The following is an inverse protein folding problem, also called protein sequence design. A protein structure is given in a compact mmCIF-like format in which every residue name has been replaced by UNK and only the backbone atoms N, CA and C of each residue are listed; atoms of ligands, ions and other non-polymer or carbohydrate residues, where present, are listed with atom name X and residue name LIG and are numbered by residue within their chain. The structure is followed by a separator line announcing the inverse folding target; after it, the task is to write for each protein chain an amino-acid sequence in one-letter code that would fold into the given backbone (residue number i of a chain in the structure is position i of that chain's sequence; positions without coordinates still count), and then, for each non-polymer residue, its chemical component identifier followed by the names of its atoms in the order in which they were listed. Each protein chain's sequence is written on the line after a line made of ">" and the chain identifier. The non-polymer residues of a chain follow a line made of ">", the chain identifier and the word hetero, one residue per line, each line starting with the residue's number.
data_IF_067247458412
#
_entry.id   IF_067247458412
#
_cell.length_a   1.000
_cell.length_b   1.000
_cell.length_c   1.000
_cell.angle_alpha   90.00
_cell.angle_beta   90.00
_cell.angle_gamma   90.00
#
_symmetry.space_group_name_H-M   'P 1'
#
loop_
_entity.id
_entity.type
_entity.pdbx_description
1 polymer ?
#
# COMPACT_ATOMS: atom_id res chain seq x y z
N UNK A 1 -27.77 -26.87 -8.05
CA UNK A 1 -27.20 -25.46 -8.30
C UNK A 1 -25.31 -26.05 -7.94
N UNK A 2 -24.74 -25.76 -9.37
CA UNK A 2 -23.24 -26.03 -9.14
C UNK A 2 -22.57 -24.76 -8.61
N UNK A 3 -21.95 -24.84 -7.50
CA UNK A 3 -21.00 -23.94 -6.76
C UNK A 3 -19.90 -23.74 -7.70
N UNK A 4 -19.57 -22.29 -8.03
CA UNK A 4 -18.12 -22.50 -8.60
C UNK A 4 -17.11 -22.41 -8.30
N UNK A 5 -16.27 -24.12 -8.31
CA UNK A 5 -15.20 -24.38 -7.81
C UNK A 5 -14.06 -23.16 -7.74
N UNK A 6 -13.81 -22.80 -6.71
CA UNK A 6 -12.47 -22.30 -6.24
C UNK A 6 -11.24 -22.94 -6.50
N UNK A 7 -10.37 -22.64 -7.04
CA UNK A 7 -8.92 -23.39 -7.17
C UNK A 7 -7.92 -23.07 -5.88
N UNK A 8 -7.40 -24.22 -5.55
CA UNK A 8 -6.66 -24.21 -3.98
C UNK A 8 -5.52 -23.22 -4.37
N UNK A 9 -5.26 -22.37 -4.99
CA UNK A 9 -4.77 -21.05 -5.43
C UNK A 9 -5.84 -19.82 -4.98
N UNK A 10 -6.86 -19.82 -5.48
CA UNK A 10 -7.62 -18.52 -5.16
C UNK A 10 -8.62 -19.04 -3.55
N UNK A 11 -8.73 -20.24 -3.00
CA UNK A 11 -9.47 -20.59 -1.91
C UNK A 11 -7.62 -20.23 -0.72
N UNK A 12 -6.54 -20.17 -1.32
CA UNK A 12 -5.87 -20.11 -0.32
C UNK A 12 -5.64 -18.71 0.19
N UNK A 13 -5.78 -17.35 -1.04
CA UNK A 13 -5.85 -16.26 -1.42
C UNK A 13 -6.80 -15.59 -0.17
N UNK A 14 -7.86 -16.36 -0.37
CA UNK A 14 -9.67 -16.05 0.26
C UNK A 14 -9.87 -15.98 1.53
N UNK A 15 -8.47 -16.80 2.17
CA UNK A 15 -8.22 -17.20 3.47
C UNK A 15 -7.64 -16.49 4.27
N UNK A 16 -6.07 -16.42 3.09
CA UNK A 16 -5.31 -15.40 3.74
C UNK A 16 -5.52 -13.66 4.30
N UNK A 17 -6.56 -13.33 3.39
CA UNK A 17 -7.24 -11.87 3.13
C UNK A 17 -8.41 -11.87 4.24
N UNK A 18 -8.93 -13.03 4.43
CA UNK A 18 -10.47 -13.54 5.42
C UNK A 18 -9.66 -12.96 7.15
N UNK A 19 -8.59 -13.84 6.73
CA UNK A 19 -7.93 -13.77 8.57
C UNK A 19 -7.20 -12.60 8.90
N UNK A 20 -7.02 -11.60 7.86
CA UNK A 20 -6.22 -10.36 7.72
C UNK A 20 -7.78 -9.73 8.79
N UNK A 21 -8.88 -10.05 8.29
CA UNK A 21 -9.73 -8.90 8.84
C UNK A 21 -10.58 -9.43 9.90
N UNK A 22 -10.28 -10.59 10.64
CA UNK A 22 -10.62 -11.51 12.04
C UNK A 22 -9.53 -10.83 12.82
N UNK A 23 -10.37 -9.64 13.54
CA UNK A 23 -9.82 -9.01 14.89
C UNK A 23 -9.31 -9.52 16.01
N UNK A 24 -10.64 -10.93 15.77
CA UNK A 24 -10.19 -11.82 17.33
C UNK A 24 -9.61 -12.94 17.06
N UNK A 25 -9.22 -13.79 15.81
CA UNK A 25 -8.13 -14.91 15.64
C UNK A 25 -9.16 -15.88 16.08
N UNK A 26 -10.51 -15.95 15.70
CA UNK A 26 -11.28 -17.45 15.93
C UNK A 26 -11.68 -17.31 14.12
N UNK A 27 -11.57 -17.19 13.11
CA UNK A 27 -12.06 -17.51 12.07
C UNK A 27 -13.02 -16.87 11.80
N UNK A 28 -13.51 -15.52 11.99
CA UNK A 28 -14.54 -14.51 11.87
C UNK A 28 -14.54 -13.52 11.63
N UNK A 29 -15.37 -12.41 10.76
CA UNK A 29 -15.06 -11.62 10.78
C UNK A 29 -16.54 -11.24 10.51
N UNK A 30 -16.49 -9.50 11.26
CA UNK A 30 -17.95 -9.06 11.24
C UNK A 30 -18.86 -8.81 10.05
N UNK A 31 -20.50 -8.75 9.68
CA UNK A 31 -20.54 -8.03 8.42
C UNK A 31 -20.73 -7.15 8.00
N UNK A 32 -20.66 -6.00 8.50
CA UNK A 32 -19.88 -4.85 7.90
C UNK A 32 -18.43 -4.80 7.41
N UNK A 33 -18.04 -5.53 7.41
CA UNK A 33 -16.88 -6.10 7.02
C UNK A 33 -16.68 -6.90 5.42
N UNK A 34 -17.45 -7.18 5.21
CA UNK A 34 -17.81 -8.50 4.10
C UNK A 34 -17.76 -7.70 2.66
N UNK A 35 -18.19 -6.48 2.75
CA UNK A 35 -17.61 -5.71 1.30
C UNK A 35 -15.92 -5.00 1.36
N UNK A 36 -15.53 -5.09 2.76
CA UNK A 36 -14.43 -4.48 2.31
C UNK A 36 -13.32 -5.73 1.89
N UNK A 37 -13.88 -6.96 2.91
CA UNK A 37 -13.23 -8.44 2.40
C UNK A 37 -12.97 -8.69 0.86
N UNK A 38 -14.14 -8.59 0.00
CA UNK A 38 -14.74 -8.80 -1.27
C UNK A 38 -13.57 -7.75 -2.05
N UNK A 39 -13.88 -6.61 -1.53
CA UNK A 39 -12.73 -5.38 -2.13
C UNK A 39 -11.72 -5.93 -1.80
N UNK A 40 -11.36 -6.21 -0.98
CA UNK A 40 -9.58 -6.88 -0.98
C UNK A 40 -9.23 -7.86 -1.70
N UNK A 41 -10.33 -8.56 -1.95
CA UNK A 41 -10.04 -9.90 -2.87
C UNK A 41 -10.57 -9.24 -4.21
N UNK A 42 -10.12 -8.51 -5.02
CA UNK A 42 -10.40 -7.39 -6.07
C UNK A 42 -11.78 -7.54 -6.91
N UNK A 43 -12.81 -8.06 -5.71
CA UNK A 43 -14.22 -7.80 -6.59
C UNK A 43 -14.55 -6.38 -6.21
N UNK A 44 -15.54 -5.80 -6.67
CA UNK A 44 -16.25 -4.23 -7.14
C UNK A 44 -17.57 -4.66 -6.66
N UNK A 45 -18.61 -5.79 -5.43
CA UNK A 45 -19.15 -5.45 -5.12
C UNK A 45 -20.44 -4.26 -4.91
N UNK A 46 -21.74 -3.81 -5.40
CA UNK A 46 -22.47 -2.83 -4.99
C UNK A 46 -22.79 -2.59 -3.44
N UNK A 47 -23.35 -2.10 -2.85
CA UNK A 47 -24.57 -2.11 -1.58
C UNK A 47 -25.06 -2.94 -1.42
N UNK A 48 -25.90 -2.86 -3.05
CA UNK A 48 -27.06 -3.83 -2.99
C UNK A 48 -26.65 -4.82 -2.91
N UNK A 49 -25.91 -5.40 -3.61
CA UNK A 49 -24.95 -6.25 -3.71
C UNK A 49 -24.37 -7.11 -2.44
N UNK A 50 -23.85 -6.37 -1.52
CA UNK A 50 -23.54 -6.96 -0.22
C UNK A 50 -24.52 -7.17 0.70
N UNK A 51 -25.40 -6.25 0.71
CA UNK A 51 -26.90 -6.39 1.29
C UNK A 51 -27.41 -7.51 1.02
N UNK A 52 -27.64 -8.09 -0.63
CA UNK A 52 -28.20 -9.05 -0.91
C UNK A 52 -27.11 -10.65 -0.35
N UNK A 53 -26.20 -10.51 -0.12
CA UNK A 53 -25.68 -11.41 0.12
C UNK A 53 -25.18 -11.22 1.81
N UNK A 54 -25.19 -10.78 2.34
CA UNK A 54 -25.14 -10.78 3.99
C UNK A 54 -27.21 -10.69 4.66
N UNK A 55 -27.90 -10.52 3.68
CA UNK A 55 -29.82 -10.59 3.80
C UNK A 55 -29.86 -11.72 5.18
N UNK A 56 -29.12 -12.78 5.49
CA UNK A 56 -29.00 -13.76 6.69
C UNK A 56 -28.89 -13.18 7.64
N UNK A 57 -28.29 -11.96 7.69
CA UNK A 57 -28.33 -11.36 8.91
C UNK A 57 -28.47 -10.40 9.24
N UNK A 58 -29.34 -9.46 10.22
CA UNK A 58 -29.64 -8.66 10.44
C UNK A 58 -28.95 -7.52 11.62
N UNK A 59 -27.85 -8.10 12.13
CA UNK A 59 -26.81 -7.69 12.99
C UNK A 59 -25.56 -7.05 12.00
N UNK A 60 -25.13 -6.24 11.91
CA UNK A 60 -23.85 -5.55 11.18
C UNK A 60 -22.77 -6.10 12.63
N UNK A 61 -22.77 -6.28 13.67
CA UNK A 61 -21.73 -6.96 14.61
C UNK A 61 -21.68 -8.34 14.52
N UNK A 62 -22.84 -9.04 13.69
CA UNK A 62 -22.91 -10.43 13.90
C UNK A 62 -22.05 -10.92 13.07
N UNK A 63 -20.73 -11.67 13.65
CA UNK A 63 -19.75 -12.24 12.59
C UNK A 63 -19.64 -13.71 12.50
N UNK A 64 -19.40 -13.86 11.14
CA UNK A 64 -19.43 -14.59 10.33
C UNK A 64 -18.05 -15.86 10.14
N UNK A 65 -18.12 -16.78 9.62
CA UNK A 65 -17.07 -17.72 9.38
C UNK A 65 -16.45 -17.94 7.93
N UNK A 66 -15.50 -18.46 8.01
CA UNK A 66 -14.92 -18.19 6.70
C UNK A 66 -15.52 -19.10 5.36
N UNK A 67 -15.93 -20.44 5.81
CA UNK A 67 -17.20 -21.11 5.48
C UNK A 67 -18.36 -20.66 5.38
N UNK A 68 -18.97 -19.40 6.23
CA UNK A 68 -19.96 -18.64 5.61
C UNK A 68 -19.90 -17.75 4.09
N UNK A 69 -18.52 -17.03 4.45
CA UNK A 69 -18.17 -16.39 3.75
C UNK A 69 -17.79 -16.40 1.89
N UNK A 70 -17.47 -17.91 1.98
CA UNK A 70 -17.00 -18.42 0.70
C UNK A 70 -18.19 -18.39 -0.64
N UNK A 71 -19.47 -18.86 -0.23
CA UNK A 71 -20.69 -18.67 -1.01
C UNK A 71 -21.30 -17.25 -1.50
N UNK A 72 -20.90 -16.04 -0.61
CA UNK A 72 -21.23 -14.94 -0.67
C UNK A 72 -19.80 -14.38 -1.53
N UNK A 73 -18.54 -14.72 -1.86
CA UNK A 73 -17.81 -14.71 -2.57
C UNK A 73 -17.80 -15.12 -4.04
N UNK A 74 -18.22 -16.40 -4.16
CA UNK A 74 -18.53 -17.37 -4.93
C UNK A 74 -19.26 -16.60 -5.85
N UNK A 75 -20.84 -15.44 -5.49
CA UNK A 75 -22.03 -14.97 -5.87
C UNK A 75 -21.46 -13.95 -6.27
N UNK A 76 -20.50 -13.07 -6.06
CA UNK A 76 -20.15 -11.77 -6.31
C UNK A 76 -19.26 -12.14 -7.42
N UNK A 77 -17.96 -12.94 -7.25
CA UNK A 77 -17.47 -13.54 -8.56
C UNK A 77 -17.87 -14.09 -9.49
N UNK A 78 -18.83 -15.42 -9.86
CA UNK A 78 -19.64 -14.97 -10.77
C UNK A 78 -20.61 -13.86 -11.43
N UNK A 79 -21.05 -12.95 -10.72
CA UNK A 79 -21.83 -12.04 -11.20
C UNK A 79 -20.88 -10.77 -11.91
N UNK A 80 -19.79 -10.76 -11.62
CA UNK A 80 -18.60 -9.96 -12.63
C UNK A 80 -18.67 -9.26 -13.59
N UNK A 81 -19.21 -8.15 -13.92
CA UNK A 81 -19.46 -7.93 -15.34
C UNK A 81 -17.49 -7.16 -15.91
N UNK A 82 -17.16 -7.60 -16.71
CA UNK A 82 -15.86 -6.84 -17.48
C UNK A 82 -16.70 -5.75 -18.40
N UNK A 83 -16.75 -4.68 -17.72
CA UNK A 83 -16.70 -3.45 -18.34
C UNK A 83 -15.04 -2.78 -18.59
N UNK A 84 -15.51 -2.35 -19.70
CA UNK A 84 -13.82 -1.83 -20.12
C UNK A 84 -14.23 -0.65 -19.71
N UNK A 85 -12.73 0.55 -19.89
CA UNK A 85 -13.24 2.23 -20.17
C UNK A 85 -14.01 2.76 -21.43
N UNK A 86 -13.92 2.37 -22.43
CA UNK A 86 -14.25 2.73 -23.13
C UNK A 86 -16.28 2.54 -23.03
N UNK A 87 -16.61 1.61 -22.37
CA UNK A 87 -18.31 1.28 -22.27
C UNK A 87 -18.60 2.40 -21.53
N UNK A 88 -17.78 2.81 -20.02
CA UNK A 88 -18.31 3.25 -19.23
C UNK A 88 -18.12 5.32 -19.59
N UNK A 89 -16.88 5.48 -20.72
CA UNK A 89 -17.02 6.74 -21.01
C UNK A 89 -18.08 6.85 -22.23
N UNK A 90 -18.62 5.78 -22.76
CA UNK A 90 -19.47 5.88 -23.85
C UNK A 90 -21.12 6.25 -22.90
N UNK A 91 -20.86 5.82 -22.13
CA UNK A 91 -22.08 5.86 -21.18
C UNK A 91 -22.30 7.30 -20.61
N UNK A 92 -21.55 7.81 -20.42
CA UNK A 92 -21.42 9.12 -19.81
C UNK A 92 -21.07 10.58 -20.76
N UNK A 93 -20.87 10.18 -22.00
CA UNK A 93 -20.82 10.97 -23.40
C UNK A 93 -22.07 11.29 -24.01
N UNK A 94 -23.14 10.78 -22.84
CA UNK A 94 -24.81 10.78 -23.63
C UNK A 94 -25.12 11.91 -22.14
N UNK A 95 -24.53 12.71 -21.83
CA UNK A 95 -24.49 13.95 -20.86
C UNK A 95 -23.56 14.82 -21.27
N UNK A 96 -22.89 14.48 -22.22
CA UNK A 96 -22.07 15.97 -23.13
C UNK A 96 -22.88 16.22 -23.98
N UNK A 97 -23.32 17.34 -23.67
CA UNK A 97 -24.24 18.26 -24.51
C UNK A 97 -23.38 19.04 -25.82
N UNK A 98 -22.27 19.30 -25.45
CA UNK A 98 -21.81 19.77 -26.30
C UNK A 98 -20.51 19.02 -27.16
N UNK A 99 -20.51 17.93 -26.74
CA UNK A 99 -19.59 16.75 -27.94
C UNK A 99 -18.17 17.16 -27.94
N UNK A 100 -17.57 17.91 -26.64
CA UNK A 100 -16.29 18.08 -26.13
C UNK A 100 -15.57 17.24 -25.39
N UNK A 101 -16.12 16.15 -25.11
CA UNK A 101 -15.66 15.20 -24.15
C UNK A 101 -16.12 15.54 -22.65
N UNK A 102 -16.43 16.61 -22.38
CA UNK A 102 -16.32 17.48 -21.18
C UNK A 102 -17.79 17.19 -20.73
N UNK A 103 -18.47 16.67 -19.02
CA UNK A 103 -19.54 16.90 -18.27
C UNK A 103 -19.66 18.34 -17.68
N UNK A 104 -20.21 18.73 -17.24
CA UNK A 104 -20.36 19.94 -16.08
C UNK A 104 -20.56 19.16 -14.96
N UNK A 105 -19.72 19.79 -13.70
CA UNK A 105 -19.92 18.97 -11.98
C UNK A 105 -21.22 19.45 -12.01
N UNK A 106 -22.10 20.00 -12.12
CA UNK A 106 -23.66 20.08 -11.56
C UNK A 106 -24.19 19.15 -12.25
N UNK A 107 -23.71 18.67 -13.36
CA UNK A 107 -24.76 17.71 -14.23
C UNK A 107 -24.24 16.26 -13.78
N UNK A 108 -22.97 16.39 -13.64
CA UNK A 108 -22.11 14.92 -12.95
C UNK A 108 -22.39 14.82 -11.38
N UNK A 109 -22.67 15.32 -10.74
CA UNK A 109 -23.69 15.86 -9.45
C UNK A 109 -24.94 14.73 -9.15
N UNK A 110 -25.86 15.69 -10.03
CA UNK A 110 -27.21 15.36 -10.31
C UNK A 110 -27.32 14.00 -10.60
N UNK A 111 -26.54 13.39 -11.60
CA UNK A 111 -26.38 11.93 -12.13
C UNK A 111 -26.05 11.07 -10.96
N UNK A 112 -24.77 11.36 -10.29
CA UNK A 112 -24.61 10.81 -9.11
C UNK A 112 -25.51 10.13 -7.78
N UNK A 113 -25.97 11.63 -7.87
CA UNK A 113 -27.39 11.57 -6.11
C UNK A 113 -28.30 10.95 -6.97
N UNK A 114 -29.18 10.82 -8.40
CA UNK A 114 -30.25 10.40 -8.84
C UNK A 114 -30.70 9.38 -9.28
N UNK A 115 -29.35 8.71 -9.77
CA UNK A 115 -29.36 7.59 -10.63
C UNK A 115 -28.67 6.32 -9.99
N UNK A 116 -29.43 5.16 -9.91
CA UNK A 116 -28.40 3.75 -9.59
C UNK A 116 -28.88 3.72 -7.97
N UNK A 117 -27.21 3.25 -7.59
CA UNK A 117 -26.88 3.17 -6.38
C UNK A 117 -26.31 4.71 -6.23
N UNK A 118 -26.60 5.63 -5.23
CA UNK A 118 -26.89 6.87 -5.12
C UNK A 118 -26.01 7.16 -3.98
N UNK A 119 -25.01 8.06 -4.52
CA UNK A 119 -23.73 8.93 -3.61
C UNK A 119 -24.63 9.93 -2.74
N UNK A 120 -24.63 10.15 -1.61
CA UNK A 120 -24.58 11.18 -0.83
C UNK A 120 -24.00 12.88 -1.32
N UNK A 121 -24.21 13.47 -0.84
CA UNK A 121 -24.02 15.12 -1.63
C UNK A 121 -22.47 14.92 -0.69
N UNK A 122 -21.82 14.77 0.26
CA UNK A 122 -20.76 14.87 1.01
C UNK A 122 -19.93 13.74 0.08
N UNK A 123 -20.81 12.73 -0.08
CA UNK A 123 -19.52 11.30 -1.20
C UNK A 123 -19.50 12.39 -2.07
N UNK A 124 -20.26 12.64 -3.12
CA UNK A 124 -20.12 13.42 -4.50
C UNK A 124 -19.04 14.73 -4.21
N UNK A 125 -19.24 15.50 -3.30
CA UNK A 125 -18.03 16.63 -3.03
C UNK A 125 -16.60 15.78 -3.11
N UNK A 126 -16.04 14.35 -2.42
CA UNK A 126 -15.14 14.41 -2.53
C UNK A 126 -14.65 13.50 -3.13
N UNK A 127 -15.71 12.61 -4.24
CA UNK A 127 -15.55 12.46 -5.34
C UNK A 127 -15.05 13.02 -6.76
N UNK A 128 -15.14 14.39 -6.32
CA UNK A 128 -15.16 15.49 -7.28
C UNK A 128 -14.52 16.63 -7.15
N UNK A 129 -14.38 16.70 -5.88
CA UNK A 129 -13.04 17.15 -5.24
C UNK A 129 -11.62 17.72 -5.94
N UNK A 130 -11.41 18.87 -6.96
CA UNK A 130 -9.66 19.34 -7.62
C UNK A 130 -9.88 18.54 -8.88
N UNK A 131 -11.09 17.85 -9.48
CA UNK A 131 -11.07 17.27 -10.74
C UNK A 131 -11.90 18.31 -11.68
N UNK A 132 -12.52 19.26 -11.81
CA UNK A 132 -13.09 20.09 -12.45
C UNK A 132 -11.75 21.54 -13.06
N UNK A 133 -12.00 21.78 -14.29
CA UNK A 133 -11.21 22.88 -14.97
C UNK A 133 -11.53 24.41 -14.26
N UNK A 134 -10.85 25.29 -13.97
CA UNK A 134 -11.43 26.10 -14.47
C UNK A 134 -13.02 26.90 -14.53
N UNK A 135 -13.82 25.68 -15.81
CA UNK A 135 -14.83 26.48 -15.95
C UNK A 135 -15.92 25.74 -15.67
N UNK A 136 -15.45 24.83 -14.42
CA UNK A 136 -16.14 23.39 -13.86
C UNK A 136 -16.56 22.21 -14.50
N UNK A 137 -15.72 22.06 -15.33
CA UNK A 137 -15.90 20.72 -16.00
C UNK A 137 -15.04 19.82 -15.89
N UNK A 138 -15.31 18.26 -16.17
CA UNK A 138 -14.82 17.43 -16.49
C UNK A 138 -14.55 16.80 -17.15
N UNK A 139 -13.33 16.57 -17.35
CA UNK A 139 -12.58 15.19 -18.45
C UNK A 139 -13.28 13.68 -18.03
N UNK A 140 -14.58 13.68 -18.88
CA UNK A 140 -14.66 11.70 -19.31
C UNK A 140 -14.07 10.85 -19.06
N UNK A 141 -13.18 10.97 -20.03
CA UNK A 141 -12.32 9.83 -20.24
C UNK A 141 -11.06 9.56 -18.96
N UNK A 142 -10.78 10.88 -18.66
CA UNK A 142 -9.78 10.94 -17.29
C UNK A 142 -10.65 10.79 -15.87
N UNK A 143 -11.91 11.17 -16.03
CA UNK A 143 -12.57 10.69 -14.67
C UNK A 143 -13.00 9.09 -14.82
N UNK A 144 -13.18 8.61 -15.64
CA UNK A 144 -13.56 6.92 -15.95
C UNK A 144 -12.17 6.27 -15.47
N UNK A 145 -11.36 6.23 -16.48
CA UNK A 145 -9.86 6.24 -16.18
C UNK A 145 -9.35 6.02 -14.84
N UNK A 146 -9.42 7.34 -14.12
CA UNK A 146 -9.79 7.45 -12.58
C UNK A 146 -10.41 6.56 -11.34
N UNK A 147 -11.55 6.38 -12.36
CA UNK A 147 -12.05 5.33 -11.35
C UNK A 147 -12.19 4.08 -11.45
N UNK A 148 -12.32 3.97 -12.81
CA UNK A 148 -11.25 2.44 -12.76
C UNK A 148 -9.76 1.72 -12.24
N UNK A 149 -9.06 2.87 -12.24
CA UNK A 149 -7.93 2.48 -11.99
C UNK A 149 -7.83 2.77 -10.52
N UNK A 150 -8.96 3.35 -9.43
CA UNK A 150 -8.49 3.63 -7.63
C UNK A 150 -9.77 2.33 -7.81
N UNK A 151 -9.39 1.23 -6.65
CA UNK A 151 -10.59 0.64 -6.32
C UNK A 151 -11.15 1.57 -4.90
N UNK A 152 -12.12 2.48 -5.63
CA UNK A 152 -12.94 3.79 -4.76
C UNK A 152 -12.22 4.97 -4.32
N UNK A 153 -12.88 5.60 -3.99
CA UNK A 153 -13.05 6.91 -3.06
C UNK A 153 -11.72 7.60 -3.11
N UNK A 154 -11.76 8.89 -3.08
CA UNK A 154 -10.45 9.63 -2.36
C UNK A 154 -10.71 10.33 -0.66
N UNK A 155 -9.35 9.77 -0.14
CA UNK A 155 -9.22 10.05 1.34
C UNK A 155 -9.59 11.58 1.65
N UNK A 156 -10.18 11.97 2.47
CA UNK A 156 -10.39 13.46 3.10
C UNK A 156 -8.94 14.14 3.83
N UNK A 157 -8.66 15.56 2.49
CA UNK A 157 -7.65 16.20 3.04
C UNK A 157 -8.21 17.34 3.68
N UNK A 158 -7.98 17.83 4.48
CA UNK A 158 -6.86 18.87 5.53
C UNK A 158 -7.76 19.82 5.48
N UNK A 159 -8.02 20.64 6.45
CA UNK A 159 -8.32 21.87 6.61
C UNK A 159 -7.41 22.29 7.76
N UNK A 160 -6.51 23.43 7.19
CA UNK A 160 -5.96 24.26 8.25
C UNK A 160 -6.45 24.81 9.74
N UNK A 161 -5.08 24.39 10.63
CA UNK A 161 -5.32 24.89 11.94
C UNK A 161 -3.74 25.80 12.03
N UNK A 162 -3.93 26.73 13.29
CA UNK A 162 -2.68 28.13 12.90
C UNK A 162 -1.39 27.46 13.95
N UNK A 163 -0.27 27.88 13.35
CA UNK A 163 0.87 28.12 13.57
C UNK A 163 0.66 28.56 14.97
N UNK A 164 2.18 27.72 16.01
CA UNK A 164 2.56 28.12 17.21
C UNK A 164 4.08 27.89 16.95
N UNK A 165 5.22 27.92 16.21
CA UNK A 165 6.29 27.48 16.13
C UNK A 165 6.99 27.50 17.49
N UNK A 166 7.62 25.62 18.22
CA UNK A 166 8.60 26.27 19.29
C UNK A 166 10.03 26.38 18.62
N UNK A 167 10.52 27.12 19.44
CA UNK A 167 12.08 27.73 19.06
C UNK A 167 12.95 26.46 19.40
N UNK A 168 13.69 25.94 18.67
CA UNK A 168 15.23 25.17 18.92
C UNK A 168 15.33 24.42 17.40
N UNK A 169 16.34 25.21 16.84
CA UNK A 169 16.50 24.95 15.17
C UNK A 169 18.17 24.03 15.57
N UNK A 170 17.43 22.49 14.94
CA UNK A 170 18.96 21.25 14.62
C UNK A 170 19.72 22.14 14.21
N UNK A 171 20.84 22.21 14.60
CA UNK A 171 22.24 22.40 13.55
C UNK A 171 21.93 21.73 12.25
N UNK A 172 21.85 22.77 11.16
CA UNK A 172 21.78 22.13 9.88
C UNK A 172 22.68 21.85 9.13
N UNK A 173 23.91 21.08 8.68
CA UNK A 173 25.32 20.96 8.00
C UNK A 173 24.86 21.05 6.41
N UNK A 174 25.78 22.50 6.54
CA UNK A 174 25.73 23.23 5.30
C UNK A 174 26.18 21.95 3.73
N UNK A 175 27.50 21.19 4.25
CA UNK A 175 27.91 20.40 3.27
C UNK A 175 27.54 19.31 2.61
N UNK A 176 26.44 19.04 2.60
CA UNK A 176 25.44 18.34 1.84
C UNK A 176 25.41 18.48 0.16
N UNK A 177 25.70 17.75 -0.24
CA UNK A 177 25.68 18.19 -1.71
C UNK A 177 24.47 18.40 -2.30
N UNK A 178 23.93 19.42 -3.07
CA UNK A 178 22.88 19.87 -3.52
C UNK A 178 21.70 18.71 -4.40
N UNK A 179 23.19 17.44 -5.17
CA UNK A 179 22.01 16.72 -5.54
C UNK A 179 23.14 15.93 -5.32
N UNK A 180 22.68 14.64 -5.16
CA UNK A 180 23.30 13.72 -4.57
C UNK A 180 23.41 12.83 -6.03
N UNK A 181 24.50 11.93 -6.30
CA UNK A 181 24.09 11.42 -7.39
C UNK A 181 24.11 10.11 -6.91
N UNK A 182 23.48 8.92 -7.58
CA UNK A 182 23.02 7.73 -7.45
C UNK A 182 22.99 6.82 -8.83
N UNK A 183 24.42 6.19 -9.29
CA UNK A 183 24.34 4.78 -10.26
C UNK A 183 23.12 3.98 -9.45
N UNK A 184 22.70 3.75 -10.84
CA UNK A 184 21.52 2.53 -10.73
C UNK A 184 21.54 1.88 -12.24
N UNK A 185 21.39 0.26 -12.75
CA UNK A 185 22.15 -0.87 -13.25
C UNK A 185 20.46 -1.49 -13.54
N UNK A 186 20.84 -1.81 -14.76
CA UNK A 186 19.72 -2.70 -15.35
C UNK A 186 19.20 -3.99 -14.58
N UNK A 187 17.66 -3.66 -14.87
CA UNK A 187 16.96 -5.00 -13.40
C UNK A 187 17.92 -6.20 -14.04
N UNK A 188 18.18 -6.43 -15.43
CA UNK A 188 18.64 -7.84 -16.15
C UNK A 188 20.32 -8.00 -15.68
N UNK A 189 21.09 -7.36 -15.08
CA UNK A 189 21.70 -7.29 -13.70
C UNK A 189 21.99 -7.98 -13.14
N UNK A 190 21.04 -8.12 -12.57
CA UNK A 190 20.62 -8.93 -10.84
C UNK A 190 20.01 -10.10 -11.63
N UNK A 191 20.53 -11.52 -11.14
CA UNK A 191 19.64 -12.44 -10.92
C UNK A 191 19.07 -13.06 -9.66
N UNK A 192 17.95 -13.94 -9.88
CA UNK A 192 17.19 -13.94 -8.60
C UNK A 192 17.47 -15.70 -8.61
N UNK A 193 17.66 -16.13 -7.06
CA UNK A 193 18.01 -17.24 -6.77
C UNK A 193 16.12 -17.84 -5.86
N UNK A 194 15.97 -18.73 -5.54
CA UNK A 194 15.24 -19.05 -4.26
C UNK A 194 15.74 -19.74 -3.15
N UNK A 195 15.60 -19.45 -1.93
CA UNK A 195 15.89 -20.19 -0.76
C UNK A 195 14.93 -20.60 0.04
N UNK A 196 15.38 -21.07 1.26
CA UNK A 196 14.10 -21.78 1.84
C UNK A 196 12.98 -20.55 2.36
N UNK A 197 12.02 -21.25 3.12
CA UNK A 197 10.51 -19.92 3.12
C UNK A 197 11.00 -19.25 4.09
N UNK A 198 10.85 -17.96 4.82
CA UNK A 198 11.28 -17.05 6.26
C UNK A 198 9.63 -16.88 6.74
N UNK A 199 9.33 -17.77 8.02
CA UNK A 199 8.25 -17.41 8.60
C UNK A 199 8.93 -16.03 9.24
N UNK A 200 7.08 -15.21 9.14
CA UNK A 200 7.18 -13.87 10.41
C UNK A 200 6.98 -14.15 11.16
N UNK A 201 7.71 -13.61 12.44
CA UNK A 201 7.46 -13.37 14.09
C UNK A 201 6.26 -13.30 14.52
N UNK A 202 5.29 -12.26 13.93
CA UNK A 202 3.54 -12.93 14.28
C UNK A 202 3.09 -13.52 13.71
N UNK A 203 1.94 -14.22 14.20
CA UNK A 203 0.98 -14.76 13.06
C UNK A 203 -0.14 -14.11 12.72
N UNK A 204 -0.24 -13.03 13.56
CA UNK A 204 -1.33 -11.47 12.69
C UNK A 204 -1.18 -10.23 13.55
N UNK A 205 -1.39 -9.48 12.99
CA UNK A 205 -1.54 -8.03 12.89
C UNK A 205 -1.65 -7.63 14.75
N UNK A 206 -2.76 -8.50 15.34
CA UNK A 206 -2.46 -8.12 17.01
C UNK A 206 -2.07 -9.15 17.14
N UNK A 207 -1.21 -9.74 17.20
CA UNK A 207 -0.08 -10.84 17.93
C UNK A 207 1.26 -9.68 17.69
N UNK A 208 1.28 -9.25 16.54
CA UNK A 208 2.54 -7.66 16.56
C UNK A 208 1.96 -6.88 17.37
N UNK A 209 1.05 -6.26 17.51
CA UNK A 209 0.45 -5.27 18.92
C UNK A 209 0.98 -5.27 19.85
N UNK A 210 0.19 -6.74 20.47
CA UNK A 210 0.41 -7.05 21.75
C UNK A 210 1.96 -7.63 22.00
N UNK A 211 2.78 -8.14 21.32
CA UNK A 211 4.55 -8.27 21.04
C UNK A 211 4.36 -6.66 21.14
N UNK A 212 4.80 -5.93 20.57
CA UNK A 212 5.07 -4.30 20.63
C UNK A 212 4.66 -3.47 21.98
N UNK A 213 3.33 -3.79 22.49
CA UNK A 213 2.92 -3.01 23.84
C UNK A 213 3.58 -3.78 25.00
N UNK A 214 4.38 -5.17 24.58
CA UNK A 214 4.57 -6.05 26.21
C UNK A 214 6.28 -5.66 26.00
N UNK A 215 6.59 -5.85 24.27
CA UNK A 215 8.50 -4.89 24.66
C UNK A 215 8.47 -3.78 24.88
N UNK A 216 7.18 -2.82 24.97
CA UNK A 216 7.29 -1.57 24.70
C UNK A 216 7.58 -1.12 25.99
N UNK A 217 7.41 -1.53 27.01
CA UNK A 217 6.46 -1.56 28.85
C UNK A 217 8.25 -1.80 29.60
N UNK A 218 9.09 -2.77 28.63
CA UNK A 218 10.40 -3.34 28.69
C UNK A 218 11.45 -2.66 28.69
N UNK A 219 11.52 -2.34 27.38
CA UNK A 219 12.78 -1.43 26.57
C UNK A 219 12.46 -0.10 26.05
N UNK A 220 11.27 0.11 25.79
CA UNK A 220 10.43 1.48 25.36
C UNK A 220 10.31 1.42 24.03
N UNK A 221 10.50 2.61 23.23
CA UNK A 221 10.10 2.68 21.66
C UNK A 221 11.05 1.88 20.73
N UNK A 222 10.06 0.77 19.60
CA UNK A 222 10.50 -0.04 19.36
C UNK A 222 11.41 0.39 17.80
N UNK A 223 12.48 0.32 17.87
CA UNK A 223 13.45 0.66 16.62
C UNK A 223 13.57 -0.32 15.41
N UNK A 224 13.32 0.45 14.41
CA UNK A 224 13.04 -0.76 13.00
C UNK A 224 13.78 0.14 12.00
N UNK A 225 14.33 -0.52 10.66
CA UNK A 225 14.81 -0.20 9.70
C UNK A 225 14.72 -0.98 8.42
N UNK A 226 14.15 0.11 7.58
CA UNK A 226 13.60 -0.69 6.28
C UNK A 226 14.59 -0.12 4.98
N UNK A 227 14.41 -0.88 4.01
CA UNK A 227 16.14 -0.48 2.91
C UNK A 227 15.37 -0.21 1.27
N UNK A 228 15.91 0.74 0.93
CA UNK A 228 15.43 0.80 0.00
C UNK A 228 16.45 0.64 -1.64
N UNK A 229 16.15 -0.70 -2.15
CA UNK A 229 16.63 -0.97 -3.57
C UNK A 229 16.84 -0.72 -4.61
N UNK A 230 17.17 0.23 -5.60
CA UNK A 230 16.81 1.12 -6.90
C UNK A 230 17.95 0.22 -8.03
N UNK A 231 16.99 -0.28 -8.93
CA UNK A 231 17.17 -0.60 -9.97
C UNK A 231 16.56 -0.22 -11.01
N UNK A 232 17.17 -0.13 -12.78
CA UNK A 232 16.48 0.33 -13.57
C UNK A 232 15.78 -0.24 -14.80
N UNK A 233 14.61 0.03 -15.18
CA UNK A 233 14.40 -0.98 -16.65
C UNK A 233 14.14 -0.11 -17.85
N UNK A 234 14.56 0.23 -18.77
CA UNK A 234 14.25 1.23 -19.68
C UNK A 234 14.28 2.45 -19.37
N UNK A 235 15.54 2.68 -18.62
CA UNK A 235 15.57 4.25 -17.70
C UNK A 235 14.52 4.37 -17.16
N UNK A 236 13.77 4.07 -16.42
CA UNK A 236 12.99 3.93 -15.13
C UNK A 236 13.36 3.41 -13.74
N UNK A 237 13.80 4.24 -13.38
CA UNK A 237 13.81 3.97 -11.79
C UNK A 237 12.72 2.89 -11.45
N UNK A 238 13.28 1.87 -10.45
CA UNK A 238 12.36 0.77 -9.81
C UNK A 238 12.71 0.35 -8.85
N UNK A 239 12.22 0.49 -7.95
CA UNK A 239 12.35 0.23 -5.76
C UNK A 239 11.69 -1.42 -6.32
N UNK A 240 12.92 -2.23 -5.63
CA UNK A 240 12.64 -3.79 -5.33
C UNK A 240 11.91 -3.74 -4.04
N UNK A 241 10.62 -4.83 -4.33
CA UNK A 241 9.72 -5.13 -2.77
C UNK A 241 9.75 -6.38 -3.15
N UNK A 242 9.49 -7.07 -1.74
CA UNK A 242 9.10 -8.45 -1.28
C UNK A 242 7.67 -8.44 -1.81
N UNK A 243 6.91 -8.97 -2.37
CA UNK A 243 5.78 -9.07 -2.72
C UNK A 243 5.23 -10.35 -1.84
N UNK A 244 3.97 -10.51 -1.10
CA UNK A 244 3.78 -11.34 -0.38
C UNK A 244 2.05 -11.36 -0.67
N UNK A 245 1.74 -12.72 -1.38
CA UNK A 245 0.55 -13.19 -1.86
C UNK A 245 0.31 -12.03 -3.11
N UNK A 246 -1.13 -11.38 -3.74
CA UNK A 246 -1.17 -10.78 -4.44
C UNK A 246 -1.00 -9.26 -4.41
N UNK A 247 -1.49 -8.54 -2.85
CA UNK A 247 -1.85 -7.48 -2.55
C UNK A 247 -0.66 -6.62 -1.56
N UNK A 248 0.19 -7.74 -1.14
CA UNK A 248 1.20 -7.41 0.09
C UNK A 248 2.63 -6.86 -0.25
N UNK A 249 2.93 -6.05 -0.19
CA UNK A 249 4.46 -5.73 -0.74
C UNK A 249 4.93 -4.81 0.99
N UNK A 250 6.64 -5.03 0.63
CA UNK A 250 7.05 -4.69 2.14
C UNK A 250 8.30 -4.34 1.36
N UNK A 251 9.96 -3.48 2.17
CA UNK A 251 10.83 -3.76 1.72
C UNK A 251 11.47 -4.66 2.60
N UNK A 252 12.60 -5.07 2.35
CA UNK A 252 13.82 -5.66 3.21
C UNK A 252 13.82 -4.58 4.17
N UNK A 253 13.90 -5.05 5.33
CA UNK A 253 13.98 -4.61 6.81
C UNK A 253 13.54 -5.00 8.17
N UNK A 254 12.89 -4.45 9.14
CA UNK A 254 12.87 -5.37 10.58
C UNK A 254 13.12 -4.77 11.72
N UNK A 255 12.83 -4.70 12.37
CA UNK A 255 12.95 -4.73 13.77
C UNK A 255 14.47 -4.59 14.70
N UNK A 256 15.38 -4.04 14.86
CA UNK A 256 16.38 -3.74 15.64
C UNK A 256 16.77 -4.94 17.06
N UNK A 257 17.79 -5.45 17.27
CA UNK A 257 17.87 -5.66 18.71
C UNK A 257 18.26 -4.46 20.03
N UNK A 258 17.95 -4.80 21.05
CA UNK A 258 18.45 -4.25 21.73
C UNK A 258 19.68 -3.68 22.26
N UNK A 259 20.02 -1.97 21.34
CA UNK A 259 21.27 -1.56 21.18
C UNK A 259 22.19 -2.26 20.03
N UNK A 260 21.51 -2.65 19.22
CA UNK A 260 22.08 -2.99 17.68
C UNK A 260 22.04 -1.37 17.09
N UNK A 261 23.16 -1.56 16.54
CA UNK A 261 23.43 -0.28 15.34
C UNK A 261 22.78 -0.73 13.87
N UNK A 262 22.09 1.00 13.91
CA UNK A 262 20.71 0.79 12.46
C UNK A 262 21.64 -0.03 11.34
N UNK A 263 22.65 0.99 10.80
CA UNK A 263 23.81 -0.04 9.49
C UNK A 263 23.65 -1.37 9.72
N UNK A 264 24.27 -1.76 11.13
CA UNK A 264 24.72 -3.08 10.81
C UNK A 264 23.60 -4.26 11.00
N UNK A 265 21.72 -3.70 11.79
CA UNK A 265 20.81 -4.23 11.66
C UNK A 265 20.24 -4.09 10.07
N UNK A 266 20.37 -2.80 9.66
CA UNK A 266 19.75 -2.83 8.28
C UNK A 266 20.42 -4.15 7.33
N UNK A 267 22.17 -4.53 7.44
CA UNK A 267 22.63 -5.66 6.74
C UNK A 267 22.38 -6.72 7.17
N UNK A 268 21.93 -7.02 8.42
CA UNK A 268 21.52 -8.04 9.07
C UNK A 268 20.22 -8.69 8.10
N UNK A 269 18.66 -7.46 7.97
CA UNK A 269 17.63 -7.73 7.73
C UNK A 269 17.78 -8.14 6.14
N UNK A 270 19.50 -7.10 5.22
CA UNK A 270 19.08 -7.61 3.81
C UNK A 270 19.62 -8.53 3.79
N UNK A 271 20.70 -9.39 4.70
CA UNK A 271 21.34 -10.83 4.51
C UNK A 271 20.04 -11.59 4.62
N UNK A 272 19.00 -11.53 5.33
CA UNK A 272 18.22 -12.50 6.39
C UNK A 272 17.00 -12.39 5.01
N UNK A 273 16.64 -11.44 4.12
CA UNK A 273 15.65 -11.39 3.26
C UNK A 273 16.37 -11.75 1.74
N UNK A 274 17.62 -11.49 1.76
CA UNK A 274 18.04 -11.59 -0.35
C UNK A 274 19.44 -12.03 0.03
N UNK A 275 20.04 -12.23 1.35
CA UNK A 275 21.85 -12.55 1.12
C UNK A 275 21.27 -14.24 0.25
N UNK A 276 22.53 -14.59 -0.36
CA UNK A 276 23.01 -15.83 -0.82
C UNK A 276 23.03 -16.61 -0.13
N UNK A 277 22.65 -18.26 0.09
CA UNK A 277 23.18 -18.95 0.87
C UNK A 277 24.42 -20.27 0.41
N UNK A 278 25.11 -19.86 -0.99
CA UNK A 278 26.59 -20.48 -1.04
C UNK A 278 27.57 -20.28 -0.82
N UNK A 279 27.55 -19.79 0.55
CA UNK A 279 28.43 -18.76 1.30
C UNK A 279 29.01 -17.73 0.55
N UNK A 280 29.16 -16.95 -0.31
CA UNK A 280 29.16 -15.82 -0.79
C UNK A 280 28.40 -14.49 -0.28
N UNK A 281 29.04 -13.94 0.59
CA UNK A 281 28.66 -12.91 1.39
C UNK A 281 27.99 -11.50 0.05
N UNK A 282 26.71 -10.97 0.11
CA UNK A 282 26.71 -9.99 -0.24
C UNK A 282 27.27 -8.60 0.62
N UNK A 283 28.03 -8.00 -0.22
CA UNK A 283 28.51 -6.74 0.37
C UNK A 283 27.56 -5.70 0.13
N UNK A 284 26.95 -5.21 1.48
CA UNK A 284 25.86 -4.09 1.27
C UNK A 284 26.35 -2.36 1.58
N UNK A 285 26.16 -1.51 0.35
CA UNK A 285 26.60 -0.50 0.69
C UNK A 285 25.35 0.73 0.92
N UNK A 286 25.37 0.89 2.32
CA UNK A 286 24.21 1.78 2.81
C UNK A 286 24.67 2.93 2.88
N UNK A 287 23.91 3.93 2.07
CA UNK A 287 24.72 5.53 1.92
C UNK A 287 23.89 6.32 2.68
N UNK A 288 22.76 6.32 2.41
CA UNK A 288 21.76 7.54 2.89
C UNK A 288 20.63 7.02 3.24
N UNK A 289 20.30 7.50 4.69
CA UNK A 289 19.29 7.66 5.89
C UNK A 289 17.58 8.66 4.60
N UNK A 290 17.39 8.33 4.24
CA UNK A 290 15.77 8.94 3.71
C UNK A 290 14.70 9.66 3.78
N UNK A 291 14.03 8.71 4.86
CA UNK A 291 13.20 8.55 5.73
C UNK A 291 12.83 7.79 6.94
N UNK A 292 12.05 9.06 7.51
CA UNK A 292 12.09 8.71 8.88
C UNK A 292 10.28 8.75 9.27
N UNK A 293 9.93 7.33 9.91
CA UNK A 293 8.79 7.26 10.40
C UNK A 293 8.01 6.78 11.80
N UNK A 294 7.31 7.58 12.28
CA UNK A 294 6.63 7.43 13.97
C UNK A 294 5.50 6.89 13.90
N UNK A 295 5.58 5.75 14.85
CA UNK A 295 3.75 5.29 15.35
C UNK A 295 3.69 5.67 16.37
N UNK A 296 2.67 6.57 16.90
CA UNK A 296 2.16 7.38 18.26
C UNK A 296 1.64 6.33 19.07
N UNK A 297 0.58 5.60 18.26
CA UNK A 297 0.34 4.28 19.34
C UNK A 297 0.10 2.63 19.13
N UNK A 298 -0.67 1.80 19.53
CA UNK A 298 -0.20 0.66 19.04
C UNK A 298 -1.37 0.10 18.15
N UNK A 299 -1.07 0.68 16.92
CA UNK A 299 -2.07 0.83 16.09
C UNK A 299 -1.51 0.37 14.25
N UNK A 300 -1.98 0.89 13.29
CA UNK A 300 -1.59 0.86 11.92
C UNK A 300 -0.47 2.16 11.22
N UNK A 301 -1.40 3.20 11.87
CA UNK A 301 -0.97 4.67 11.03
C UNK A 301 0.42 4.75 11.62
N UNK A 302 1.00 5.13 9.96
CA UNK A 302 2.38 6.08 10.71
C UNK A 302 2.56 7.08 10.12
N UNK A 303 3.52 7.91 10.45
CA UNK A 303 3.49 9.71 10.05
C UNK A 303 4.70 9.71 9.92
N UNK A 304 5.59 10.73 8.80
CA UNK A 304 6.53 10.76 8.66
C UNK A 304 6.87 12.45 9.29
N UNK A 305 6.47 12.30 10.48
CA UNK A 305 6.95 13.53 11.73
C UNK A 305 6.06 12.58 12.82
N UNK A 306 6.93 13.37 14.12
CA UNK A 306 6.00 12.95 15.60
C UNK A 306 4.69 13.70 15.94
N UNK A 307 3.54 13.11 15.99
CA UNK A 307 2.45 13.81 15.74
C UNK A 307 2.43 14.67 17.37
N UNK A 308 1.74 16.05 17.10
CA UNK A 308 1.56 16.97 17.77
C UNK A 308 0.87 16.31 19.51
N UNK A 309 2.15 16.84 20.48
CA UNK A 309 1.80 16.04 21.56
C UNK A 309 1.78 14.62 21.92
N UNK A 310 2.69 14.34 20.82
CA UNK A 310 3.16 12.39 21.46
C UNK A 310 4.45 12.93 21.80
N UNK A 311 4.65 12.54 22.99
CA UNK A 311 6.08 12.31 23.83
C UNK A 311 6.66 11.03 23.59
N UNK A 312 6.14 10.53 23.44
CA UNK A 312 6.25 9.33 23.77
C UNK A 312 5.80 8.14 22.42
N UNK A 313 6.72 8.19 21.13
CA UNK A 313 6.13 7.41 20.09
C UNK A 313 6.27 5.67 20.19
N UNK A 314 5.84 4.77 19.56
CA UNK A 314 5.63 3.37 19.86
C UNK A 314 6.83 2.77 19.21
N UNK A 315 6.71 3.20 18.55
CA UNK A 315 7.78 2.55 16.65
C UNK A 315 8.61 3.82 15.95
N UNK A 316 9.68 4.03 15.90
CA UNK A 316 10.29 4.45 14.68
C UNK A 316 10.78 3.75 13.76
N UNK A 317 10.57 3.93 12.86
CA UNK A 317 11.54 3.12 11.63
C UNK A 317 12.00 4.35 10.63
N UNK A 318 13.04 3.78 10.25
CA UNK A 318 14.22 4.65 9.33
C UNK A 318 14.36 4.20 8.37
N UNK A 319 14.25 4.30 7.03
CA UNK A 319 14.61 4.13 5.95
C UNK A 319 15.75 4.16 5.08
N UNK A 320 16.43 3.68 4.78
CA UNK A 320 17.67 3.62 3.95
C UNK A 320 18.25 3.47 2.70
N UNK A 321 18.73 4.14 1.81
CA UNK A 321 19.33 3.76 0.32
C UNK A 321 20.38 2.90 0.30
N UNK A 322 19.64 1.89 -0.23
CA UNK A 322 21.07 0.99 -0.60
C UNK A 322 21.54 0.91 -2.06
N UNK A 323 22.69 1.54 -2.41
CA UNK A 323 23.74 1.35 -3.10
C UNK A 323 24.34 0.14 -4.01
N UNK A 324 23.29 -0.31 -4.63
CA UNK A 324 23.75 -1.77 -5.39
C UNK A 324 24.85 -1.86 -6.47
N UNK A 325 25.37 -2.55 -6.45
CA UNK A 325 26.99 -3.18 -7.04
C UNK A 325 26.38 -3.19 -8.80
N UNK A 326 27.27 -3.18 -9.45
CA UNK A 326 26.65 -3.58 -11.29
C UNK A 326 25.72 -4.82 -11.36
N UNK A 327 26.25 -5.65 -10.43
CA UNK A 327 25.70 -7.42 -10.87
C UNK A 327 26.00 -8.03 -9.53
N UNK A 328 24.69 -8.32 -8.96
CA UNK A 328 24.97 -9.25 -7.24
C UNK A 328 23.33 -10.65 -8.25
N UNK A 329 23.66 -10.85 -7.00
CA UNK A 329 22.62 -12.30 -7.17
C UNK A 329 22.06 -12.01 -5.63
N UNK A 330 20.83 -12.30 -5.82
CA UNK A 330 20.08 -12.63 -4.48
C UNK A 330 19.15 -13.83 -4.28
N UNK A 331 19.28 -14.03 -3.29
CA UNK A 331 18.46 -15.34 -2.96
C UNK A 331 17.48 -15.27 -2.00
N UNK A 332 15.99 -15.24 -2.85
CA UNK A 332 14.79 -15.08 -2.01
C UNK A 332 14.45 -16.20 -1.16
N UNK A 333 13.45 -15.72 -0.19
CA UNK A 333 12.51 -16.89 0.59
C UNK A 333 11.38 -17.05 -0.39
N UNK A 334 11.04 -18.57 -0.88
CA UNK A 334 10.00 -19.13 -1.78
C UNK A 334 9.09 -18.38 -1.10
N UNK A 335 8.50 -17.77 0.31
CA UNK A 335 6.82 -17.47 0.43
C UNK A 335 7.07 -16.13 -0.20
N UNK A 336 8.00 -15.64 -0.72
CA UNK A 336 8.12 -13.88 -0.98
C UNK A 336 8.43 -13.89 -2.41
N UNK A 337 7.79 -12.97 -3.26
CA UNK A 337 8.30 -12.85 -4.81
C UNK A 337 8.90 -11.27 -4.66
N UNK A 338 10.18 -11.31 -5.07
CA UNK A 338 11.12 -9.98 -5.39
C UNK A 338 10.38 -9.64 -6.56
N UNK A 339 9.49 -8.09 -6.79
CA UNK A 339 9.49 -7.44 -7.95
C UNK A 339 9.92 -6.04 -8.23
N UNK A 340 10.70 -5.53 -9.20
CA UNK A 340 10.88 -4.44 -9.33
C UNK A 340 9.32 -3.32 -9.87
N UNK A 341 9.39 -2.03 -8.95
CA UNK A 341 8.20 -1.67 -8.80
C UNK A 341 8.43 -0.21 -9.74
N UNK A 342 7.73 0.01 -10.94
CA UNK A 342 8.47 1.39 -11.15
C UNK A 342 7.79 2.60 -10.41
N UNK A 343 8.84 3.30 -10.16
CA UNK A 343 8.73 5.11 -9.14
C UNK A 343 6.75 5.46 -9.77
N UNK A 344 5.84 5.71 -10.80
CA UNK A 344 5.30 5.78 -10.99
C UNK A 344 4.01 5.09 -10.76
N UNK A 345 4.37 3.48 -10.62
CA UNK A 345 3.19 2.92 -9.85
C UNK A 345 3.31 2.79 -8.52
N UNK A 346 4.00 3.04 -7.70
CA UNK A 346 4.18 4.10 -6.59
C UNK A 346 3.60 5.21 -6.04
N UNK A 347 3.44 6.60 -6.75
CA UNK A 347 3.20 7.54 -6.44
C UNK A 347 1.83 7.44 -6.38
N UNK A 348 1.88 8.43 -4.95
CA UNK A 348 0.08 8.43 -4.69
C UNK A 348 -0.50 7.00 -4.25
N UNK A 349 0.09 5.43 -4.45
CA UNK A 349 -0.57 4.58 -4.16
C UNK A 349 -0.78 4.11 -2.82
N UNK A 350 -0.87 4.78 -2.19
CA UNK A 350 -1.13 4.00 -0.57
C UNK A 350 -1.84 3.26 -0.04
N UNK A 351 -2.80 2.53 -0.91
CA UNK A 351 -4.09 1.93 -1.04
C UNK A 351 -3.41 0.42 -1.54
N UNK A 352 -2.63 0.50 -2.34
CA UNK A 352 -1.48 -0.63 -2.85
C UNK A 352 -0.30 -0.96 -2.25
N UNK A 353 0.40 -0.08 -1.74
CA UNK A 353 1.63 -0.18 -1.29
C UNK A 353 2.09 0.33 0.01
N UNK A 354 1.15 0.85 0.62
CA UNK A 354 0.71 1.86 1.77
C UNK A 354 1.77 2.71 1.70
N UNK A 355 1.58 4.03 2.87
CA UNK A 355 2.02 5.57 2.97
C UNK A 355 3.55 5.54 2.66
N UNK A 356 4.14 4.72 3.30
CA UNK A 356 5.65 4.53 3.30
C UNK A 356 5.79 4.19 1.93
N UNK A 357 5.43 3.36 1.15
CA UNK A 357 6.30 2.79 0.14
C UNK A 357 5.68 3.65 -1.16
N UNK A 358 4.71 4.49 -0.93
CA UNK A 358 4.05 5.37 -1.72
C UNK A 358 4.42 6.50 -2.19
N UNK A 359 5.35 7.23 -0.87
CA UNK A 359 5.98 8.02 -0.83
C UNK A 359 7.11 8.05 -1.44
N UNK A 360 8.13 7.07 -1.73
CA UNK A 360 9.04 7.13 -1.82
C UNK A 360 9.65 7.48 -2.91
N UNK A 361 8.72 7.96 -4.56
CA UNK A 361 8.85 8.50 -5.44
C UNK A 361 9.23 10.06 -4.81
N UNK A 362 8.76 10.82 -4.13
CA UNK A 362 8.81 11.91 -3.62
C UNK A 362 9.91 12.35 -2.98
N UNK A 363 10.53 11.24 -2.12
CA UNK A 363 11.91 11.12 -0.94
C UNK A 363 12.70 10.76 -1.95
N UNK A 364 12.78 10.53 -3.52
CA UNK A 364 13.81 9.60 -4.03
C UNK A 364 14.11 10.55 -4.99
N UNK A 365 13.16 11.82 -5.68
CA UNK A 365 12.94 12.78 -6.37
C UNK A 365 14.64 13.85 -6.07
N UNK A 366 15.10 13.86 -5.14
CA UNK A 366 15.99 14.56 -4.75
C UNK A 366 17.41 14.05 -5.39
N UNK A 367 17.57 12.70 -5.78
CA UNK A 367 18.58 12.44 -6.23
C UNK A 367 18.84 12.56 -7.64
N UNK A 368 20.06 12.54 -7.90
CA UNK A 368 20.73 12.33 -9.62
C UNK A 368 20.68 11.00 -9.87
N UNK A 369 19.77 10.11 -11.10
CA UNK A 369 20.00 8.57 -11.07
C UNK A 369 20.85 8.58 -12.24
N UNK A 370 22.31 8.11 -12.36
CA UNK A 370 22.60 7.77 -13.75
C UNK A 370 22.48 6.10 -13.69
N UNK A 371 21.65 6.49 -15.11
CA UNK A 371 21.70 4.91 -15.47
C UNK A 371 22.53 4.33 -16.00
N UNK A 372 23.23 2.86 -15.78
CA UNK A 372 23.97 2.32 -16.12
C UNK A 372 23.41 0.94 -17.07
N UNK A 373 23.86 0.59 -17.89
CA UNK A 373 23.90 -0.68 -18.79
C UNK A 373 24.15 -1.85 -17.56
#
# INVERSE_FOLDING_TARGET
>A
MVIAELDEAQYAECREVFCYFDAKGDEKITIAQVGDVLRALGQNPSESEIASCCHTWSDPNARISFEEFIPMYQTVYKKRQKHNVEEFVEGLSHFDKEGNGMINVAELRHLLTTLGERLSDEEVDQLLAGRSDTSGNINISDFVRNMLRANGWPAPGDSTLHTSIPSQVAEIDLNVPLHRTLKIYNLANYTFGTKEPQSEKDTSVQARFQRMKDEYDKVGMRRSVETVLIVHEHALPHVLLLQIGTSFYKLPGGELEAGEDEIEGAVRHLNDSLGRTDGVKNEWKIEDEISNWWRPNFDPPRYPYIPAHVTRPKEQTKIFLVQLPEKALFAVPRNYKLVAAPLFELYENANCYGPLIASLPTVLSRFNFVYND
#
